data_IF_773675365319
#
_entry.id   IF_773675365319
#
_cell.length_a   1.000
_cell.length_b   1.000
_cell.length_c   1.000
_cell.angle_alpha   90.00
_cell.angle_beta   90.00
_cell.angle_gamma   90.00
#
_symmetry.space_group_name_H-M   'P 1'
#
loop_
_entity.id
_entity.type
_entity.pdbx_description
1 polymer ?
#
# COMPACT_ATOMS: atom_id res chain seq x y z
N UNK A 1 -12.10 23.02 18.09
CA UNK A 1 -11.60 21.61 17.98
C UNK A 1 -10.55 20.89 18.60
N UNK A 2 -11.02 20.01 19.21
CA UNK A 2 -9.68 18.97 19.64
C UNK A 2 -8.53 18.57 18.70
N UNK A 3 -7.24 19.08 19.61
CA UNK A 3 -6.13 18.78 18.72
C UNK A 3 -6.01 17.11 18.10
N UNK A 4 -6.67 16.64 18.82
CA UNK A 4 -6.72 14.69 18.68
C UNK A 4 -7.72 14.67 17.39
N UNK A 5 -8.71 15.10 17.15
CA UNK A 5 -9.51 15.14 16.10
C UNK A 5 -8.81 15.76 14.98
N UNK A 6 -7.99 16.87 14.98
CA UNK A 6 -7.49 17.68 14.04
C UNK A 6 -6.26 15.89 13.01
N UNK A 7 -5.86 14.96 14.18
CA UNK A 7 -4.78 14.74 13.73
C UNK A 7 -5.20 13.14 12.97
N UNK A 8 -6.28 12.87 14.04
CA UNK A 8 -7.37 11.67 13.21
C UNK A 8 -7.91 12.11 11.94
N UNK A 9 -8.24 13.26 11.49
CA UNK A 9 -8.39 13.98 10.54
C UNK A 9 -7.64 13.42 9.27
N UNK A 10 -6.47 14.51 9.42
CA UNK A 10 -4.77 14.52 8.27
C UNK A 10 -4.90 13.04 8.33
N UNK A 11 -4.75 12.00 9.51
CA UNK A 11 -4.18 10.71 9.21
C UNK A 11 -5.24 9.90 8.13
N UNK A 12 -6.89 9.98 8.13
CA UNK A 12 -7.26 9.64 7.43
C UNK A 12 -7.38 10.48 6.01
N UNK A 13 -6.74 11.86 5.47
CA UNK A 13 -6.72 12.09 5.02
C UNK A 13 -4.81 11.54 3.98
N UNK A 14 -4.23 11.61 4.56
CA UNK A 14 -3.05 11.19 3.91
C UNK A 14 -3.29 9.44 3.66
N UNK A 15 -3.67 8.45 4.07
CA UNK A 15 -3.94 7.08 3.79
C UNK A 15 -4.73 7.52 2.39
N UNK A 16 -5.48 8.68 2.10
CA UNK A 16 -6.25 8.26 1.04
C UNK A 16 -5.53 9.18 0.31
N UNK A 17 -5.63 10.22 0.25
CA UNK A 17 -4.47 11.15 -1.06
C UNK A 17 -3.42 10.84 -1.00
N UNK A 18 -1.97 11.47 -0.85
CA UNK A 18 -0.99 11.14 -1.01
C UNK A 18 -1.05 9.39 -1.05
N UNK A 19 -0.83 8.77 -0.16
CA UNK A 19 -0.21 7.19 -0.13
C UNK A 19 -1.05 6.43 -0.29
N UNK A 20 -2.52 6.80 -0.67
CA UNK A 20 -3.48 6.16 -1.50
C UNK A 20 -3.43 6.35 -3.03
N UNK A 21 -3.22 7.44 -3.60
CA UNK A 21 -2.81 7.65 -4.40
C UNK A 21 -1.40 6.76 -5.63
N UNK A 22 -0.41 7.04 -4.72
CA UNK A 22 0.64 6.71 -4.70
C UNK A 22 0.75 5.19 -5.14
N UNK A 23 -0.16 5.03 -3.94
CA UNK A 23 -0.05 2.88 -4.22
C UNK A 23 -0.64 2.64 -5.87
N UNK A 24 -1.43 3.43 -5.92
CA UNK A 24 -2.75 3.03 -7.21
C UNK A 24 -1.54 3.48 -8.32
N UNK A 25 -0.87 4.65 -8.36
CA UNK A 25 0.52 4.33 -9.00
C UNK A 25 1.75 3.39 -9.59
N UNK A 26 1.90 3.29 -8.17
CA UNK A 26 2.54 2.76 -8.25
C UNK A 26 2.58 0.99 -8.63
N UNK A 27 1.03 0.38 -8.43
CA UNK A 27 0.32 -0.84 -8.58
C UNK A 27 0.31 -0.76 -10.80
N UNK A 28 0.02 0.52 -11.03
CA UNK A 28 -0.21 0.51 -12.31
C UNK A 28 0.70 0.59 -12.82
N UNK A 29 2.60 1.35 -12.38
CA UNK A 29 3.71 0.54 -13.26
C UNK A 29 4.74 -0.67 -12.83
N UNK A 30 3.91 -1.70 -11.86
CA UNK A 30 4.14 -2.46 -11.95
C UNK A 30 3.68 -3.51 -13.05
N UNK A 31 2.37 -3.11 -13.79
CA UNK A 31 1.92 -4.24 -14.60
C UNK A 31 2.66 -3.94 -16.11
N UNK A 32 3.80 -3.49 -16.14
CA UNK A 32 4.63 -3.15 -16.95
C UNK A 32 5.86 -4.50 -17.03
N UNK A 33 5.63 -5.11 -16.03
CA UNK A 33 6.67 -5.90 -15.93
C UNK A 33 6.42 -7.41 -16.93
N UNK A 34 5.24 -7.58 -17.37
CA UNK A 34 4.57 -7.78 -18.61
C UNK A 34 5.32 -7.41 -20.22
N UNK A 35 5.90 -6.18 -20.25
CA UNK A 35 6.02 -5.32 -21.39
C UNK A 35 7.58 -5.84 -21.40
N UNK A 36 8.16 -6.93 -20.55
CA UNK A 36 9.44 -7.23 -20.92
C UNK A 36 10.50 -6.18 -20.01
N UNK A 37 11.45 -6.61 -20.10
CA UNK A 37 12.61 -5.67 -18.96
C UNK A 37 13.24 -4.38 -19.27
N UNK A 38 13.60 -4.06 -20.62
CA UNK A 38 13.90 -2.81 -21.39
C UNK A 38 12.25 -1.60 -21.39
N UNK A 39 11.69 -2.12 -21.66
CA UNK A 39 10.14 -1.34 -20.95
C UNK A 39 10.30 -0.73 -19.34
N UNK A 40 9.93 -1.85 -19.21
CA UNK A 40 9.90 -1.96 -17.78
C UNK A 40 10.68 -1.12 -16.52
N UNK A 41 12.03 -1.47 -17.31
CA UNK A 41 13.20 -0.26 -16.55
C UNK A 41 12.93 1.09 -17.05
N UNK A 42 12.77 1.47 -18.48
CA UNK A 42 12.63 2.68 -18.87
C UNK A 42 11.04 3.85 -18.39
N UNK A 43 10.55 2.74 -17.71
CA UNK A 43 9.29 3.51 -17.52
C UNK A 43 9.26 4.04 -15.61
N UNK A 44 9.85 2.99 -14.96
CA UNK A 44 10.29 3.11 -13.59
C UNK A 44 11.32 4.40 -13.62
N UNK A 45 12.40 4.23 -14.34
CA UNK A 45 13.51 5.27 -14.34
C UNK A 45 12.98 6.62 -15.10
N UNK A 46 12.42 6.36 -15.49
CA UNK A 46 11.51 7.90 -15.82
C UNK A 46 10.91 8.13 -15.27
N UNK A 47 10.52 8.13 -13.92
CA UNK A 47 9.74 8.55 -12.99
C UNK A 47 11.08 9.46 -12.21
N UNK A 48 12.24 8.72 -12.14
CA UNK A 48 13.64 9.07 -11.20
C UNK A 48 14.00 10.24 -11.82
N UNK A 49 14.10 9.90 -13.32
CA UNK A 49 14.87 11.41 -13.95
C UNK A 49 14.15 12.34 -14.44
N UNK A 50 13.39 12.23 -13.84
CA UNK A 50 12.45 13.73 -13.38
C UNK A 50 12.99 14.69 -12.46
N UNK A 51 13.34 15.85 -13.18
CA UNK A 51 14.13 16.94 -12.02
C UNK A 51 12.82 17.22 -10.60
N UNK A 52 11.80 16.56 -10.87
CA UNK A 52 10.29 16.79 -9.89
C UNK A 52 10.35 15.50 -8.85
N UNK A 53 11.06 14.22 -9.49
CA UNK A 53 10.84 12.95 -9.12
C UNK A 53 11.63 13.04 -7.05
N UNK A 54 12.26 13.83 -6.53
CA UNK A 54 12.91 13.87 -5.36
C UNK A 54 11.33 14.36 -4.44
N UNK A 55 11.42 15.96 -4.96
CA UNK A 55 9.94 16.64 -4.32
C UNK A 55 8.89 16.31 -3.99
N UNK A 56 8.30 15.39 -5.58
CA UNK A 56 6.94 14.20 -5.05
C UNK A 56 7.76 13.12 -4.34
N UNK A 57 8.59 12.44 -4.13
CA UNK A 57 8.66 11.46 -3.20
C UNK A 57 8.75 11.83 -1.90
N UNK A 58 9.68 13.11 -1.77
CA UNK A 58 9.36 13.70 -0.28
C UNK A 58 8.57 13.84 0.18
N UNK A 59 7.69 15.42 -0.12
CA UNK A 59 6.34 15.88 -0.19
C UNK A 59 5.24 15.12 0.03
N UNK A 60 5.17 13.80 -1.31
CA UNK A 60 3.86 13.15 -1.58
C UNK A 60 3.73 12.25 -1.04
N UNK A 61 5.05 11.09 -1.05
CA UNK A 61 5.00 9.93 -0.39
C UNK A 61 5.77 9.87 0.65
N UNK A 62 6.95 10.31 1.08
CA UNK A 62 7.46 9.99 2.27
C UNK A 62 6.90 10.45 3.47
N UNK A 63 7.31 11.88 3.74
CA UNK A 63 6.29 12.45 4.36
C UNK A 63 4.80 11.81 5.19
N UNK A 64 3.95 11.94 4.11
CA UNK A 64 2.41 11.46 4.47
C UNK A 64 2.49 10.26 4.66
N UNK A 65 3.70 9.09 3.93
CA UNK A 65 3.27 8.10 4.30
C UNK A 65 4.22 7.42 5.97
N UNK A 66 5.40 8.69 6.53
CA UNK A 66 5.87 8.32 7.65
C UNK A 66 4.97 8.83 8.40
N UNK A 67 4.05 9.57 8.89
CA UNK A 67 3.46 10.63 9.55
C UNK A 67 2.08 9.30 9.88
N UNK A 68 1.29 8.94 8.52
CA UNK A 68 0.19 8.51 8.12
C UNK A 68 0.42 6.60 8.98
N UNK A 69 1.77 6.31 8.90
CA UNK A 69 2.10 5.03 9.33
C UNK A 69 2.48 4.86 11.17
N UNK A 70 3.14 6.18 11.62
CA UNK A 70 3.24 6.48 12.51
C UNK A 70 2.29 6.63 13.86
N UNK A 71 0.91 7.70 13.25
CA UNK A 71 -0.15 7.80 13.68
C UNK A 71 -0.65 6.88 13.83
N UNK A 72 -1.26 5.77 12.82
CA UNK A 72 -1.94 5.13 12.40
C UNK A 72 -1.12 3.77 13.59
N UNK A 73 -0.10 3.47 13.48
CA UNK A 73 0.37 2.28 14.58
C UNK A 73 -0.23 2.94 16.08
N UNK A 74 0.33 4.68 16.36
CA UNK A 74 -0.42 4.77 17.52
C UNK A 74 -1.81 4.35 17.74
N UNK A 75 -2.79 4.77 16.80
CA UNK A 75 -3.99 4.29 16.93
C UNK A 75 -4.39 3.21 17.22
N UNK A 76 -3.67 2.10 16.83
CA UNK A 76 -3.78 0.30 16.44
C UNK A 76 -3.39 0.53 18.46
N UNK A 77 -1.84 0.58 19.14
CA UNK A 77 -1.96 0.51 20.36
C UNK A 77 -2.87 0.98 21.67
N UNK A 78 -3.34 2.23 21.02
CA UNK A 78 -4.42 2.69 21.93
C UNK A 78 -6.15 1.69 21.84
N UNK A 79 -6.43 1.06 20.92
CA UNK A 79 -7.20 0.51 20.28
C UNK A 79 -7.88 -0.42 21.80
N UNK A 80 -9.12 -0.02 22.08
CA UNK A 80 -9.76 -1.02 23.12
C UNK A 80 -10.43 -1.98 22.63
N UNK A 81 -10.70 -3.47 23.03
CA UNK A 81 -11.29 -4.51 22.75
C UNK A 81 -12.55 -3.99 23.09
N UNK A 82 -13.59 -4.36 21.91
CA UNK A 82 -15.19 -4.04 22.12
C UNK A 82 -15.83 -5.04 22.38
N UNK A 83 -16.58 -5.02 23.01
CA UNK A 83 -17.49 -6.50 23.49
C UNK A 83 -18.22 -6.95 22.03
N UNK A 84 -17.63 -8.60 22.28
CA UNK A 84 -17.64 -9.45 21.30
C UNK A 84 -19.56 -9.04 20.68
N UNK A 85 -19.42 -8.77 19.59
CA UNK A 85 -20.78 -9.04 18.80
C UNK A 85 -20.13 -9.52 17.70
N UNK A 86 -20.32 -10.21 16.59
CA UNK A 86 -20.31 -11.11 15.55
C UNK A 86 -20.88 -10.55 15.14
N UNK A 87 -20.00 -9.43 13.99
CA UNK A 87 -20.27 -8.66 12.82
C UNK A 87 -19.18 -8.40 12.30
N UNK A 88 -19.36 -8.41 10.61
CA UNK A 88 -18.62 -8.49 9.64
C UNK A 88 -17.94 -6.77 9.83
N UNK A 89 -18.70 -6.02 10.30
CA UNK A 89 -17.91 -4.83 10.74
C UNK A 89 -16.77 -4.59 11.83
N UNK A 90 -17.19 -6.01 12.42
CA UNK A 90 -15.35 -6.04 13.45
C UNK A 90 -14.29 -7.00 13.24
N UNK A 91 -14.98 -7.63 12.23
CA UNK A 91 -13.59 -8.43 11.71
C UNK A 91 -13.06 -7.26 10.78
N UNK A 92 -13.46 -6.19 10.06
CA UNK A 92 -13.22 -5.24 8.87
C UNK A 92 -11.99 -4.34 9.99
N UNK A 93 -12.92 -4.45 11.05
CA UNK A 93 -11.80 -3.35 11.72
C UNK A 93 -10.53 -3.46 12.58
N UNK A 94 -10.56 -5.53 12.47
CA UNK A 94 -9.53 -5.94 13.24
C UNK A 94 -8.53 -6.08 12.08
N UNK A 95 -9.15 -6.40 10.87
CA UNK A 95 -8.16 -6.64 9.48
C UNK A 95 -7.57 -5.33 9.15
N UNK A 96 -8.15 -3.89 9.32
CA UNK A 96 -7.95 -2.65 9.07
C UNK A 96 -6.22 -2.75 9.60
N UNK A 97 -6.10 -3.05 11.43
CA UNK A 97 -5.12 -2.95 12.32
C UNK A 97 -4.01 -4.13 11.57
N UNK A 98 -4.10 -5.18 11.90
CA UNK A 98 -3.39 -6.13 11.31
C UNK A 98 -2.81 -5.87 10.26
N UNK A 99 -3.63 -5.98 9.01
CA UNK A 99 -3.13 -4.93 7.66
C UNK A 99 -2.25 -3.76 7.81
N UNK A 100 -2.61 -2.52 8.40
CA UNK A 100 -1.38 -1.28 8.83
C UNK A 100 -0.02 -2.25 9.11
N UNK A 101 -0.05 -2.88 10.45
CA UNK A 101 1.17 -2.95 10.70
C UNK A 101 1.89 -4.36 10.26
N UNK A 102 1.52 -4.94 9.20
CA UNK A 102 1.76 -5.99 8.41
C UNK A 102 2.52 -5.08 7.11
N UNK A 103 1.61 -4.25 6.69
CA UNK A 103 1.89 -3.20 5.33
C UNK A 103 3.18 -2.32 5.93
N UNK A 104 3.43 -1.97 7.08
CA UNK A 104 4.50 -1.18 7.98
C UNK A 104 5.85 -1.76 7.94
N UNK A 105 5.47 -3.15 8.43
CA UNK A 105 6.94 -4.28 8.37
C UNK A 105 7.01 -4.31 6.71
N UNK A 106 6.46 -4.87 5.68
CA UNK A 106 6.67 -5.06 4.47
C UNK A 106 6.94 -3.83 4.09
N UNK A 107 6.62 -2.20 3.75
CA UNK A 107 7.37 -1.42 3.34
C UNK A 107 8.77 -1.18 3.90
N UNK A 108 9.24 -1.31 4.99
CA UNK A 108 10.60 -1.50 5.44
C UNK A 108 11.44 -2.53 4.64
N UNK A 109 10.77 -3.78 4.54
CA UNK A 109 11.58 -5.09 3.87
C UNK A 109 11.59 -4.30 2.21
N UNK A 110 10.68 -4.05 1.71
CA UNK A 110 10.31 -3.31 0.13
C UNK A 110 10.98 -2.39 -0.18
N UNK A 111 11.64 -1.24 0.35
CA UNK A 111 12.02 -0.39 0.59
C UNK A 111 13.43 -0.65 0.35
N UNK A 112 13.99 -1.64 1.20
CA UNK A 112 15.17 -2.01 1.14
C UNK A 112 15.51 -2.54 -0.03
N UNK A 113 14.60 -4.03 -0.16
CA UNK A 113 14.62 -5.03 -1.29
C UNK A 113 14.82 -4.31 -2.65
N UNK A 114 13.44 -3.16 -3.00
CA UNK A 114 13.79 -2.76 -4.39
C UNK A 114 14.06 -1.49 -4.37
N UNK A 115 14.63 -0.73 -3.75
CA UNK A 115 15.19 0.76 -4.25
C UNK A 115 16.57 0.99 -3.23
N UNK A 116 16.73 0.49 -2.09
CA UNK A 116 18.18 0.46 -0.98
C UNK A 116 19.00 0.00 -1.66
N UNK A 117 19.01 -1.80 -1.67
CA UNK A 117 19.89 -2.85 -1.75
C UNK A 117 20.46 -2.36 -3.12
N UNK A 118 19.49 -2.14 -4.57
CA UNK A 118 19.86 -1.95 -5.85
C UNK A 118 20.79 -0.57 -5.79
N UNK A 119 20.59 0.22 -4.96
CA UNK A 119 21.38 1.55 -5.15
C UNK A 119 23.02 1.12 -4.45
N UNK A 120 22.80 0.65 -3.52
CA UNK A 120 24.14 -0.16 -2.69
C UNK A 120 25.10 -0.91 -3.36
N UNK A 121 24.25 -1.90 -4.04
CA UNK A 121 25.18 -2.58 -5.42
C UNK A 121 25.64 -2.11 -6.26
N UNK A 122 24.98 -0.64 -6.51
CA UNK A 122 25.31 0.00 -7.80
C UNK A 122 24.73 -0.82 -9.22
N UNK A 123 23.60 -1.11 -8.75
CA UNK A 123 22.29 -1.76 -10.42
C UNK A 123 21.68 -1.27 -10.35
N UNK A 124 21.44 -0.07 -9.65
CA UNK A 124 20.02 0.63 -9.97
C UNK A 124 19.97 1.23 -10.96
N UNK A 125 19.09 0.74 -11.37
CA UNK A 125 18.00 1.05 -13.02
C UNK A 125 18.08 -0.48 -14.08
N UNK A 126 18.55 -1.37 -13.42
CA UNK A 126 17.76 -2.89 -13.84
C UNK A 126 17.16 -3.72 -12.83
N UNK A 127 16.00 -2.82 -12.73
CA UNK A 127 14.62 -2.85 -11.78
C UNK A 127 14.08 -4.29 -11.96
N UNK A 128 13.68 -4.71 -13.51
CA UNK A 128 12.92 -6.02 -14.17
C UNK A 128 14.21 -7.31 -13.49
N UNK A 129 15.22 -7.07 -13.87
CA UNK A 129 16.57 -8.09 -13.45
C UNK A 129 17.05 -8.30 -12.37
N UNK A 130 16.64 -7.65 -11.09
CA UNK A 130 17.00 -7.08 -9.78
C UNK A 130 15.76 -7.97 -8.91
N UNK A 131 14.43 -7.71 -9.71
CA UNK A 131 13.29 -8.40 -9.10
C UNK A 131 13.02 -9.79 -9.52
N UNK A 132 13.25 -10.29 -11.18
CA UNK A 132 13.70 -11.23 -11.70
C UNK A 132 14.35 -12.56 -10.62
N UNK A 133 15.61 -12.42 -10.71
CA UNK A 133 16.61 -12.97 -9.69
C UNK A 133 16.34 -13.01 -8.04
N UNK A 134 15.76 -11.73 -7.35
CA UNK A 134 15.32 -12.02 -6.32
C UNK A 134 14.41 -12.74 -6.21
N UNK A 135 13.52 -13.41 -6.89
CA UNK A 135 11.88 -13.91 -6.82
C UNK A 135 12.47 -15.50 -7.29
N UNK A 136 13.75 -15.60 -8.06
CA UNK A 136 14.08 -16.91 -9.02
C UNK A 136 15.15 -17.56 -7.99
N UNK A 137 15.70 -16.78 -7.23
CA UNK A 137 17.11 -17.32 -6.03
C UNK A 137 15.88 -18.58 -5.03
N UNK A 138 17.08 -19.78 -5.11
CA UNK A 138 16.90 -21.26 -4.90
C UNK A 138 16.50 -21.00 -3.28
N UNK A 139 17.01 -20.31 -2.54
CA UNK A 139 16.90 -20.15 -1.37
C UNK A 139 16.18 -19.08 -0.35
N UNK A 140 16.28 -17.87 -1.11
CA UNK A 140 15.07 -16.58 -0.63
C UNK A 140 13.65 -16.46 -1.52
N UNK A 141 13.72 -17.34 -2.59
CA UNK A 141 12.98 -17.03 -3.79
C UNK A 141 11.47 -17.10 -3.10
N UNK A 142 11.42 -17.93 -2.27
CA UNK A 142 9.70 -18.76 -1.75
C UNK A 142 9.66 -17.64 -0.89
N UNK A 143 10.57 -17.15 0.16
CA UNK A 143 9.86 -16.26 1.31
C UNK A 143 9.80 -14.83 0.53
N UNK A 144 10.79 -13.94 -0.97
CA UNK A 144 10.47 -12.90 -1.17
C UNK A 144 9.31 -13.38 -1.39
N UNK A 145 8.57 -13.92 -2.16
CA UNK A 145 7.37 -14.25 -3.18
C UNK A 145 6.29 -14.15 -2.11
N UNK A 146 6.64 -14.82 -0.99
CA UNK A 146 5.50 -14.48 -0.07
C UNK A 146 4.97 -13.50 0.91
N UNK A 147 6.40 -12.81 0.98
CA UNK A 147 6.62 -11.70 1.72
C UNK A 147 5.49 -11.02 1.13
N UNK A 148 5.93 -10.47 -0.19
CA UNK A 148 5.39 -9.90 -1.31
C UNK A 148 3.79 -10.22 -1.78
N UNK A 149 3.47 -11.41 -1.88
CA UNK A 149 1.96 -11.29 -1.85
C UNK A 149 1.37 -11.31 -0.40
N UNK A 150 1.43 -11.07 0.82
CA UNK A 150 1.14 -11.04 1.96
C UNK A 150 1.42 -9.68 2.30
N UNK A 151 2.77 -8.74 1.64
CA UNK A 151 2.25 -7.19 1.41
C UNK A 151 1.25 -6.53 0.02
N UNK A 152 1.36 -7.29 -0.64
CA UNK A 152 0.03 -6.86 -1.67
C UNK A 152 -1.45 -6.84 -1.16
N UNK A 153 -1.77 -8.23 -0.33
CA UNK A 153 -2.79 -8.37 -0.06
C UNK A 153 -3.43 -7.60 1.36
N UNK A 154 -2.03 -7.08 1.99
CA UNK A 154 -2.57 -6.56 3.04
C UNK A 154 -2.56 -5.22 2.76
N UNK A 155 -1.59 -4.56 1.71
CA UNK A 155 -1.91 -3.22 1.05
C UNK A 155 -3.27 -2.85 0.47
N UNK A 156 -3.11 -3.80 0.04
CA UNK A 156 -4.67 -3.23 -1.30
C UNK A 156 -5.64 -3.48 0.00
N UNK A 157 -6.04 -4.17 0.72
CA UNK A 157 -6.71 -4.28 1.32
C UNK A 157 -6.93 -3.15 2.60
N UNK A 158 -5.76 -2.49 3.03
CA UNK A 158 -5.78 -1.60 3.69
C UNK A 158 -6.44 -0.51 3.23
N UNK A 159 -6.25 -0.19 2.16
CA UNK A 159 -6.52 1.28 1.11
C UNK A 159 -7.65 0.95 1.10
N UNK A 160 -8.10 0.17 0.14
CA UNK A 160 -9.79 -0.01 -0.10
C UNK A 160 -10.70 -0.29 1.18
N UNK A 161 -10.59 -0.89 2.20
CA UNK A 161 -10.93 -0.85 3.36
C UNK A 161 -10.95 0.89 4.34
N UNK A 162 -9.85 1.35 3.86
CA UNK A 162 -9.10 2.74 4.09
C UNK A 162 -10.67 3.62 3.64
N UNK A 163 -10.82 3.41 2.08
CA UNK A 163 -11.88 4.21 1.05
C UNK A 163 -13.37 4.22 2.31
N UNK A 164 -13.98 3.02 2.85
CA UNK A 164 -15.27 2.52 3.26
C UNK A 164 -14.85 4.07 4.81
N UNK A 165 -13.95 3.22 5.48
CA UNK A 165 -13.80 4.47 6.75
C UNK A 165 -13.55 5.74 6.61
N UNK A 166 -12.84 6.08 5.60
CA UNK A 166 -12.77 7.13 5.00
C UNK A 166 -14.07 8.11 4.74
N UNK A 167 -14.95 7.44 3.94
CA UNK A 167 -16.04 8.21 3.31
C UNK A 167 -17.20 8.45 4.81
N UNK A 168 -17.20 7.57 5.82
CA UNK A 168 -18.25 7.66 7.20
C UNK A 168 -17.40 8.71 7.75
N UNK A 169 -15.91 9.36 8.16
CA UNK A 169 -15.38 9.75 8.97
C UNK A 169 -15.64 11.35 8.34
N UNK A 170 -15.65 11.03 6.86
CA UNK A 170 -15.78 12.94 6.29
C UNK A 170 -17.27 13.15 5.55
N UNK A 171 -18.03 11.80 6.48
CA UNK A 171 -19.68 12.82 5.81
C UNK A 171 -19.64 11.89 4.45
N UNK A 172 -19.58 11.32 3.63
CA UNK A 172 -19.73 10.79 2.38
C UNK A 172 -20.73 9.49 2.39
N UNK A 173 -20.51 9.01 3.10
CA UNK A 173 -21.24 7.93 3.53
C UNK A 173 -22.29 7.76 5.24
N UNK A 174 -22.92 8.98 5.23
CA UNK A 174 -23.51 9.34 6.29
C UNK A 174 -24.94 8.02 6.52
N UNK A 175 -25.72 7.43 5.70
CA UNK A 175 -27.02 7.00 5.96
C UNK A 175 -26.30 5.20 5.84
N UNK A 176 -27.04 4.11 6.40
CA UNK A 176 -26.62 2.79 6.31
C UNK A 176 -26.09 2.33 5.01
N UNK A 177 -27.88 2.98 3.93
CA UNK A 177 -27.62 2.60 2.76
C UNK A 177 -26.40 2.69 1.66
N UNK A 178 -25.76 4.54 2.44
CA UNK A 178 -24.17 4.63 1.70
C UNK A 178 -23.44 3.91 2.07
N UNK A 179 -23.41 3.66 3.48
CA UNK A 179 -22.48 2.91 4.14
C UNK A 179 -22.33 1.40 3.92
N UNK A 180 -23.54 0.64 3.46
CA UNK A 180 -23.36 -0.54 2.53
C UNK A 180 -22.96 -0.14 0.75
N UNK A 181 -23.60 0.53 -0.07
CA UNK A 181 -22.44 0.61 -0.65
C UNK A 181 -21.45 1.29 -0.96
N UNK A 182 -20.80 1.94 -0.13
CA UNK A 182 -19.39 2.26 0.04
C UNK A 182 -18.55 0.70 0.61
N UNK A 183 -18.53 0.22 1.29
CA UNK A 183 -18.53 -1.34 1.61
C UNK A 183 -18.42 -2.18 0.64
N UNK A 184 -19.79 -2.28 -0.56
CA UNK A 184 -19.22 -2.64 -1.68
C UNK A 184 -18.23 -2.11 -2.51
N UNK A 185 -18.53 -1.16 -2.52
CA UNK A 185 -17.04 -0.08 -3.48
C UNK A 185 -15.78 -0.43 -3.04
N UNK A 186 -15.45 -0.73 -1.72
CA UNK A 186 -14.72 -1.26 -0.95
C UNK A 186 -14.01 -2.03 -1.57
N UNK A 187 -14.50 -3.22 -1.47
CA UNK A 187 -14.55 -4.51 -1.91
C UNK A 187 -14.26 -4.98 -3.08
N UNK A 188 -14.92 -3.99 -4.58
CA UNK A 188 -14.68 -3.83 -5.95
C UNK A 188 -13.20 -3.68 -5.93
N UNK A 189 -12.82 -2.39 -5.35
CA UNK A 189 -11.59 -1.43 -5.17
C UNK A 189 -10.46 -2.71 -4.98
N UNK A 190 -10.92 -3.12 -3.64
CA UNK A 190 -9.65 -4.40 -3.16
C UNK A 190 -9.23 -5.48 -4.15
N UNK A 191 -10.61 -6.34 -4.17
CA UNK A 191 -10.32 -7.28 -5.82
C UNK A 191 -9.57 -7.00 -6.96
N UNK A 192 -10.17 -5.36 -7.51
CA UNK A 192 -9.17 -5.36 -8.86
C UNK A 192 -7.77 -4.66 -8.56
N UNK A 193 -7.64 -4.25 -7.42
CA UNK A 193 -6.17 -3.96 -7.18
C UNK A 193 -5.24 -4.98 -6.87
N UNK A 194 -5.56 -5.99 -6.15
CA UNK A 194 -4.95 -7.09 -6.03
C UNK A 194 -4.42 -7.97 -6.81
N UNK A 195 -6.05 -8.19 -7.66
CA UNK A 195 -5.99 -9.02 -8.91
C UNK A 195 -4.82 -8.53 -10.09
N UNK A 196 -5.04 -7.49 -10.44
CA UNK A 196 -4.04 -6.35 -11.14
C UNK A 196 -2.36 -6.76 -10.51
N UNK A 197 -2.16 -6.67 -9.35
CA UNK A 197 -1.64 -6.57 -8.55
C UNK A 197 -0.72 -7.85 -8.47
N UNK A 198 -1.18 -8.84 -8.34
CA UNK A 198 -0.57 -10.48 -8.91
C UNK A 198 -0.26 -10.54 -10.29
N UNK A 199 -1.49 -10.53 -10.87
CA UNK A 199 -1.44 -10.40 -12.65
C UNK A 199 0.11 -9.74 -13.06
N UNK A 200 0.67 -8.84 -12.31
CA UNK A 200 1.51 -8.19 -12.66
C UNK A 200 3.28 -8.98 -11.95
N UNK A 201 2.50 -9.28 -10.65
CA UNK A 201 3.78 -10.49 -10.20
C UNK A 201 4.40 -11.36 -10.59
N UNK A 202 3.17 -12.01 -11.19
CA UNK A 202 3.18 -13.25 -12.59
C UNK A 202 3.82 -13.59 -13.37
N UNK A 203 4.64 -12.34 -13.87
CA UNK A 203 5.21 -12.27 -15.29
C UNK A 203 6.49 -12.30 -14.92
N UNK A 204 7.04 -12.63 -13.34
CA UNK A 204 8.56 -12.79 -12.59
C UNK A 204 8.56 -13.97 -12.02
N UNK A 205 7.54 -14.20 -12.28
CA UNK A 205 7.46 -16.04 -11.23
C UNK A 205 7.87 -17.47 -11.44
#
# INVERSE_FOLDING_TARGET
MDTHFIYRRIHSLTGIIPVGLFLIYHLYIQLYLHSGAEVYNEEVNSFYDSPLALWILVLVVYIPLIFHSVFGALITFEAQVQPSYHYFAHLLYWLQRLSGIGVLFFIIAHVWNAQLGPLVADTWGTHWEHLAEGFSDPETGLVTKTVYVLGILGATFHFANGINTFSITWGVALTPKSQQRMRVISIITFLVLTISALYALAAIW
#
